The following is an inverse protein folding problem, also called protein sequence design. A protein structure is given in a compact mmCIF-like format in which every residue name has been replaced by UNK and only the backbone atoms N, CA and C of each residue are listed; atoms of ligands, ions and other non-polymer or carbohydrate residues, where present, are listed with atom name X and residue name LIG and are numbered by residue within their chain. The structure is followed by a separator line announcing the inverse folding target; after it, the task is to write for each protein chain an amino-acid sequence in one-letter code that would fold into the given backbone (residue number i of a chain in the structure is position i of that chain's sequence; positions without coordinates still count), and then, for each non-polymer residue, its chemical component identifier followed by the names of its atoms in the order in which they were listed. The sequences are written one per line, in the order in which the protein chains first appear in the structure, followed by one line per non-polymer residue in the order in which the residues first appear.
data_IF_350694751543
#
_entry.id   IF_350694751543
#
_cell.length_a   1.000
_cell.length_b   1.000
_cell.length_c   1.000
_cell.angle_alpha   90.00
_cell.angle_beta   90.00
_cell.angle_gamma   90.00
#
_symmetry.space_group_name_H-M   'P 1'
#
loop_
_entity.id
_entity.type
_entity.pdbx_description
1 polymer ?
#
# COMPACT_ATOMS: atom_id res chain seq x y z
N UNK A 1 -23.30 -0.18 -1.94
CA UNK A 1 -22.82 1.22 -1.92
C UNK A 1 -21.38 1.68 -3.02
N UNK A 2 -21.34 2.79 -3.48
CA UNK A 2 -20.74 3.07 -4.62
C UNK A 2 -18.52 2.99 -3.92
N UNK A 3 -18.33 2.21 -5.08
CA UNK A 3 -16.52 2.42 -4.35
C UNK A 3 -16.27 3.66 -4.35
N UNK A 4 -15.11 4.16 -3.48
CA UNK A 4 -15.00 5.55 -3.26
C UNK A 4 -13.03 5.30 -3.55
N UNK A 5 -12.72 6.24 -4.05
CA UNK A 5 -11.47 6.33 -4.07
C UNK A 5 -11.06 6.63 -2.49
N UNK A 6 -9.59 5.71 -2.01
CA UNK A 6 -8.93 5.36 -1.22
C UNK A 6 -7.28 6.14 -1.27
N UNK A 7 -7.17 7.24 -0.81
CA UNK A 7 -5.94 7.82 -0.70
C UNK A 7 -4.96 7.23 -0.12
N UNK A 8 -3.52 6.52 -0.50
CA UNK A 8 -1.96 6.05 0.14
C UNK A 8 -1.90 7.77 0.96
N UNK A 9 -1.60 7.51 2.36
CA UNK A 9 -1.36 8.29 3.44
C UNK A 9 -0.03 8.76 3.10
N UNK A 10 0.42 10.41 2.85
CA UNK A 10 1.35 10.57 2.76
C UNK A 10 2.70 10.46 3.65
N UNK A 11 3.95 9.90 3.46
CA UNK A 11 4.79 9.57 3.89
C UNK A 11 5.83 10.83 4.05
N UNK A 12 5.98 10.64 5.94
CA UNK A 12 7.21 11.66 6.24
C UNK A 12 8.57 11.54 5.94
N UNK A 13 9.10 12.66 5.14
CA UNK A 13 10.81 12.82 4.99
C UNK A 13 11.40 12.63 5.94
N UNK A 14 12.65 11.94 5.74
CA UNK A 14 13.49 11.94 6.39
C UNK A 14 14.37 12.55 7.73
N UNK A 15 14.54 13.61 6.83
CA UNK A 15 14.95 15.07 7.31
C UNK A 15 13.66 15.37 8.49
N UNK A 16 12.68 15.94 7.93
CA UNK A 16 11.46 15.52 9.43
C UNK A 16 11.56 14.45 10.45
N UNK A 17 11.99 13.36 10.25
CA UNK A 17 12.21 12.51 11.25
C UNK A 17 13.50 12.76 12.28
N UNK A 18 14.06 13.05 11.22
CA UNK A 18 15.78 13.53 12.10
C UNK A 18 15.45 14.95 13.12
N UNK A 19 14.70 15.77 12.84
CA UNK A 19 14.23 16.84 13.08
C UNK A 19 13.50 16.45 14.37
N UNK A 20 12.58 15.88 14.24
CA UNK A 20 11.59 15.72 15.26
C UNK A 20 12.28 14.73 16.60
N UNK A 21 13.32 13.70 16.22
CA UNK A 21 14.14 13.10 17.04
C UNK A 21 15.56 13.90 17.33
N UNK A 22 16.13 14.79 17.08
CA UNK A 22 16.49 16.11 17.11
C UNK A 22 15.76 16.73 19.05
N UNK A 23 14.79 17.46 18.77
CA UNK A 23 13.74 18.03 19.59
C UNK A 23 13.70 16.79 20.27
N UNK A 24 13.27 16.19 20.67
CA UNK A 24 12.72 14.89 21.34
C UNK A 24 14.15 14.81 22.38
N UNK A 25 15.62 14.75 21.79
CA UNK A 25 16.17 14.82 22.66
C UNK A 25 16.86 15.91 23.40
N UNK A 26 16.20 17.26 22.82
CA UNK A 26 16.44 18.44 23.15
C UNK A 26 15.55 18.36 24.88
N UNK A 27 14.52 17.58 25.04
CA UNK A 27 13.84 17.71 25.60
C UNK A 27 14.26 16.62 26.83
N UNK A 28 15.06 15.92 26.53
CA UNK A 28 15.91 14.92 27.73
C UNK A 28 14.95 13.64 27.42
N UNK A 29 14.45 13.73 26.12
CA UNK A 29 13.37 12.32 26.06
C UNK A 29 14.11 11.08 25.55
N UNK A 30 13.91 9.96 26.05
CA UNK A 30 14.64 8.70 25.45
C UNK A 30 14.80 8.81 24.28
N UNK A 31 15.44 8.74 23.23
CA UNK A 31 15.20 8.37 21.87
C UNK A 31 15.18 6.91 21.50
N UNK A 32 14.09 6.29 20.55
CA UNK A 32 13.89 5.39 20.66
C UNK A 32 15.24 4.46 19.38
N UNK A 33 15.91 3.36 19.18
CA UNK A 33 16.84 2.64 18.50
C UNK A 33 15.44 2.40 17.19
N UNK A 34 16.11 2.64 16.11
CA UNK A 34 15.55 2.64 14.97
C UNK A 34 16.11 2.14 14.21
N UNK A 35 15.73 1.26 13.30
CA UNK A 35 16.06 0.12 12.57
C UNK A 35 15.61 0.48 11.14
N UNK A 36 17.08 0.51 10.40
CA UNK A 36 15.99 1.43 9.07
C UNK A 36 16.42 0.42 7.65
N UNK A 37 15.83 -0.16 6.76
CA UNK A 37 15.89 -0.77 5.82
C UNK A 37 16.10 -0.10 4.48
N UNK A 38 17.26 -0.13 3.74
CA UNK A 38 16.99 0.53 2.41
C UNK A 38 16.70 -0.20 1.31
N UNK A 39 15.57 0.13 0.75
CA UNK A 39 15.58 -0.44 -0.81
C UNK A 39 15.28 0.12 -1.75
N UNK A 40 15.49 0.16 -3.41
CA UNK A 40 15.38 0.78 -4.41
C UNK A 40 14.07 1.63 -4.45
N UNK A 41 14.14 2.86 -5.21
CA UNK A 41 12.77 2.97 -5.27
C UNK A 41 12.85 3.20 -6.45
N UNK A 42 11.50 2.09 -7.19
CA UNK A 42 10.99 2.09 -8.44
C UNK A 42 9.93 3.55 -8.94
N UNK A 43 10.45 3.96 -9.62
CA UNK A 43 9.93 5.34 -10.56
C UNK A 43 9.10 4.64 -11.47
N UNK A 44 7.11 4.72 -11.24
CA UNK A 44 6.48 4.61 -11.92
C UNK A 44 5.51 5.83 -10.86
N UNK A 45 4.00 5.22 -11.26
CA UNK A 45 3.07 6.01 -11.04
C UNK A 45 2.15 5.24 -9.59
N UNK A 46 2.10 6.00 -8.50
CA UNK A 46 1.10 4.99 -7.20
C UNK A 46 -0.24 4.67 -7.86
N UNK A 47 -0.53 3.73 -7.98
CA UNK A 47 -1.84 2.84 -7.60
C UNK A 47 -2.06 2.11 -6.71
N UNK A 48 -3.40 1.61 -6.83
CA UNK A 48 -4.09 0.76 -5.89
C UNK A 48 -5.05 -0.19 -7.17
N UNK A 49 -5.11 -1.56 -5.78
CA UNK A 49 -6.55 -2.12 -6.30
C UNK A 49 -6.64 -2.28 -5.21
N UNK A 50 -8.14 -1.92 -5.24
CA UNK A 50 -9.35 -2.23 -4.02
C UNK A 50 -10.15 -3.67 -4.22
N UNK A 51 -10.72 -4.52 -3.60
CA UNK A 51 -11.25 -5.55 -3.46
C UNK A 51 -12.19 -5.28 -2.20
N UNK A 52 -13.86 -5.15 -2.83
CA UNK A 52 -14.16 -5.09 -2.03
C UNK A 52 -15.77 -6.85 -2.52
N UNK A 53 -17.13 -6.24 -1.41
CA UNK A 53 -17.91 -7.14 -1.64
C UNK A 53 -18.56 -6.87 -2.94
N UNK A 54 -18.27 -5.72 -3.73
CA UNK A 54 -19.03 -5.42 -4.90
C UNK A 54 -18.11 -5.68 -5.70
N UNK A 55 -16.58 -5.94 -5.73
CA UNK A 55 -15.87 -6.13 -6.82
C UNK A 55 -14.74 -5.76 -6.28
N UNK A 56 -13.93 -5.61 -8.01
CA UNK A 56 -12.28 -5.24 -7.78
C UNK A 56 -12.76 -3.75 -8.58
N UNK A 57 -11.81 -2.78 -8.48
CA UNK A 57 -12.06 -1.38 -9.01
C UNK A 57 -10.19 -1.04 -8.88
N UNK A 58 -9.94 -0.30 -9.96
CA UNK A 58 -8.46 -0.40 -10.16
C UNK A 58 -8.88 1.68 -9.67
N UNK A 59 -7.25 2.16 -9.03
CA UNK A 59 -7.38 3.26 -8.66
C UNK A 59 -6.08 3.90 -8.87
N UNK A 60 -5.92 5.30 -9.37
CA UNK A 60 -4.55 6.42 -9.36
C UNK A 60 -4.29 6.99 -7.83
N UNK A 61 -3.55 7.57 -7.96
CA UNK A 61 -2.63 7.91 -6.96
C UNK A 61 -4.33 8.94 -6.45
N UNK A 62 -5.39 9.87 -7.47
CA UNK A 62 -6.11 10.63 -7.24
C UNK A 62 -7.81 10.20 -7.36
N UNK A 63 -7.68 9.34 -8.42
CA UNK A 63 -9.10 8.99 -9.07
C UNK A 63 -9.55 7.54 -8.98
N UNK A 64 -10.50 7.30 -9.00
CA UNK A 64 -10.99 5.66 -9.38
C UNK A 64 -10.60 5.79 -10.97
N UNK A 65 -10.09 4.58 -11.56
CA UNK A 65 -10.11 4.42 -13.08
C UNK A 65 -11.19 3.15 -13.60
N UNK A 66 -11.22 3.22 -14.41
CA UNK A 66 -12.10 2.33 -15.43
C UNK A 66 -11.32 1.91 -16.85
N UNK A 67 -11.45 0.72 -17.84
CA UNK A 67 -11.47 0.78 -19.06
C UNK A 67 -11.33 1.74 -20.14
N UNK A 68 -11.91 2.65 -19.86
CA UNK A 68 -12.84 3.76 -20.49
C UNK A 68 -11.46 4.65 -20.19
N UNK A 69 -11.59 5.00 -19.29
CA UNK A 69 -10.85 6.66 -18.41
C UNK A 69 -9.29 5.81 -17.32
N UNK A 70 -8.75 4.92 -18.74
CA UNK A 70 -7.03 4.39 -17.94
C UNK A 70 -6.25 4.97 -17.66
N UNK A 71 -5.59 4.99 -17.14
CA UNK A 71 -4.13 5.72 -16.41
C UNK A 71 -2.85 4.35 -17.21
N UNK A 72 -2.62 4.80 -18.28
CA UNK A 72 -1.18 3.98 -18.68
C UNK A 72 -1.53 2.85 -18.86
N UNK A 73 -2.33 2.24 -18.77
CA UNK A 73 -2.70 0.97 -19.35
C UNK A 73 -2.84 0.33 -17.85
N UNK A 74 -3.12 0.63 -16.34
CA UNK A 74 -3.19 -0.06 -15.19
C UNK A 74 -5.11 -0.22 -14.91
N UNK A 75 -5.92 0.12 -15.42
CA UNK A 75 -6.92 -0.68 -15.42
C UNK A 75 -7.24 -1.66 -15.93
N UNK A 76 -7.02 -1.30 -17.25
CA UNK A 76 -7.13 -2.77 -18.26
C UNK A 76 -6.23 -3.48 -17.40
N UNK A 77 -5.08 -3.48 -17.18
CA UNK A 77 -4.34 -4.41 -16.53
C UNK A 77 -5.07 -5.14 -15.54
N UNK A 78 -5.92 -4.57 -14.16
CA UNK A 78 -6.53 -4.85 -13.44
C UNK A 78 -7.73 -5.78 -13.91
N UNK A 79 -8.05 -5.41 -14.89
CA UNK A 79 -9.45 -5.82 -15.48
C UNK A 79 -9.19 -7.32 -16.12
N UNK A 80 -8.07 -7.37 -16.80
CA UNK A 80 -7.71 -8.74 -17.01
C UNK A 80 -7.28 -9.85 -15.83
N UNK A 81 -6.71 -9.09 -14.87
CA UNK A 81 -6.39 -9.80 -13.53
C UNK A 81 -7.69 -9.85 -12.60
N UNK A 82 -8.66 -9.72 -12.95
CA UNK A 82 -9.65 -9.71 -11.66
C UNK A 82 -9.68 -10.99 -11.08
N UNK A 83 -10.29 -12.35 -11.64
CA UNK A 83 -10.19 -13.30 -11.10
C UNK A 83 -9.30 -13.68 -10.13
N UNK A 84 -7.64 -12.87 -10.32
CA UNK A 84 -7.15 -13.33 -8.95
C UNK A 84 -7.21 -12.26 -7.91
N UNK A 85 -7.33 -11.42 -8.12
CA UNK A 85 -7.76 -10.52 -6.94
C UNK A 85 -9.29 -10.46 -6.52
N UNK A 86 -9.85 -11.31 -7.13
CA UNK A 86 -11.18 -11.97 -6.70
C UNK A 86 -10.76 -13.34 -5.38
N UNK A 87 -10.04 -13.78 -5.46
CA UNK A 87 -9.56 -14.40 -4.77
C UNK A 87 -8.68 -14.00 -3.28
N UNK A 88 -8.46 -12.67 -3.55
CA UNK A 88 -7.51 -12.10 -2.18
C UNK A 88 -8.98 -11.74 -1.38
N UNK A 89 -8.81 -11.94 0.24
CA UNK A 89 -9.58 -11.30 1.52
C UNK A 89 -10.52 -10.26 0.82
N UNK A 90 -11.25 -9.81 0.94
CA UNK A 90 -12.23 -8.73 0.64
C UNK A 90 -12.19 -7.05 1.85
N UNK A 91 -12.44 -6.13 1.48
CA UNK A 91 -12.54 -4.95 1.99
C UNK A 91 -10.65 -4.98 2.33
N UNK A 92 -9.96 -5.07 1.41
CA UNK A 92 -8.94 -4.31 1.13
C UNK A 92 -8.34 -3.36 -0.46
N UNK A 93 -7.56 -2.61 0.37
CA UNK A 93 -6.62 -1.74 -0.83
C UNK A 93 -5.02 -2.00 -0.73
N UNK A 94 -4.88 -2.82 -1.80
CA UNK A 94 -3.52 -3.12 -2.21
C UNK A 94 -2.70 -1.64 -2.97
N UNK A 95 -2.17 -1.37 -2.33
CA UNK A 95 -1.01 -0.44 -2.84
C UNK A 95 0.18 -0.82 -3.50
N UNK A 96 0.61 -0.22 -4.51
CA UNK A 96 1.67 -0.41 -5.49
C UNK A 96 2.21 0.84 -6.58
N UNK A 97 3.05 0.40 -7.11
CA UNK A 97 3.80 1.06 -8.27
C UNK A 97 3.64 0.72 -9.17
N UNK A 98 2.54 1.01 -10.23
CA UNK A 98 2.96 0.85 -11.66
C UNK A 98 3.68 1.18 -12.41
N UNK A 99 4.78 0.30 -12.91
CA UNK A 99 5.86 0.65 -13.45
C UNK A 99 5.93 -0.02 -15.13
N UNK A 100 7.36 0.50 -15.41
CA UNK A 100 7.73 -0.22 -16.68
C UNK A 100 7.68 0.80 -18.20
N UNK A 101 7.95 0.31 -18.99
CA UNK A 101 7.66 0.91 -20.72
C UNK A 101 6.50 1.45 -20.58
N UNK A 102 6.51 2.71 -20.94
CA UNK A 102 5.26 3.84 -21.27
C UNK A 102 4.74 4.31 -20.18
N UNK A 103 4.98 3.95 -18.71
CA UNK A 103 4.64 4.60 -17.61
C UNK A 103 5.18 5.66 -17.24
N UNK A 104 6.53 5.61 -17.07
CA UNK A 104 7.24 7.00 -17.07
C UNK A 104 8.59 7.20 -17.58
N UNK A 105 8.63 8.01 -18.75
CA UNK A 105 9.85 8.51 -19.31
C UNK A 105 11.37 8.39 -19.13
N UNK A 106 12.30 7.63 -19.31
CA UNK A 106 13.46 7.89 -18.80
C UNK A 106 14.09 7.40 -17.66
N UNK A 107 13.47 6.78 -17.17
CA UNK A 107 13.94 6.01 -15.81
C UNK A 107 14.68 4.66 -16.33
N UNK A 108 14.81 4.62 -15.40
CA UNK A 108 15.55 2.96 -15.83
C UNK A 108 14.91 1.79 -15.86
N UNK A 109 13.57 1.50 -14.98
CA UNK A 109 12.63 0.79 -14.82
C UNK A 109 11.70 0.72 -16.26
N UNK A 110 11.74 1.92 -17.30
CA UNK A 110 11.24 1.78 -18.53
C UNK A 110 11.65 0.86 -19.24
N UNK A 111 13.12 0.33 -19.24
CA UNK A 111 13.48 -0.25 -20.12
C UNK A 111 13.44 -1.91 -19.65
N UNK A 112 12.38 -2.65 -18.91
CA UNK A 112 11.88 -3.58 -18.22
C UNK A 112 11.12 -3.65 -19.51
N UNK A 113 11.22 -5.48 -20.01
CA UNK A 113 10.35 -5.63 -20.98
C UNK A 113 8.62 -5.54 -20.91
N UNK A 114 8.59 -5.51 -19.68
CA UNK A 114 6.68 -5.65 -19.26
C UNK A 114 6.34 -4.38 -18.56
N UNK A 115 5.19 -3.85 -18.37
CA UNK A 115 4.84 -3.18 -17.27
C UNK A 115 5.09 -4.15 -16.04
N UNK A 116 4.73 -3.58 -14.57
CA UNK A 116 4.70 -4.78 -13.55
C UNK A 116 4.19 -3.61 -12.79
N UNK A 117 2.99 -4.19 -11.75
CA UNK A 117 2.83 -3.68 -10.40
C UNK A 117 3.57 -3.96 -8.98
N UNK A 118 4.29 -3.30 -8.31
CA UNK A 118 4.77 -3.18 -7.38
C UNK A 118 4.13 -3.01 -6.56
N UNK A 119 3.60 -3.88 -5.50
CA UNK A 119 3.09 -3.76 -4.48
C UNK A 119 4.05 -3.59 -2.88
N UNK A 120 3.47 -2.20 -2.32
CA UNK A 120 4.41 -2.09 -1.13
C UNK A 120 3.87 -2.17 0.02
N UNK A 121 2.13 -1.99 -0.05
CA UNK A 121 1.59 -2.53 1.28
C UNK A 121 0.01 -2.80 0.79
N UNK A 122 -0.80 -3.27 2.25
CA UNK A 122 -1.67 -3.48 1.93
C UNK A 122 -2.36 -2.82 2.80
N UNK A 123 -3.73 -2.12 2.89
CA UNK A 123 -4.56 -1.16 3.55
C UNK A 123 -5.53 -2.30 3.91
N UNK A 124 -5.92 -2.76 4.99
CA UNK A 124 -7.50 -3.58 5.28
C UNK A 124 -8.53 -2.56 5.92
N UNK A 125 -9.99 -2.26 5.05
CA UNK A 125 -10.49 -1.32 5.12
C UNK A 125 -11.15 -1.41 6.72
N UNK A 126 -11.77 -2.29 7.31
CA UNK A 126 -12.16 -2.41 8.47
C UNK A 126 -11.11 -2.17 9.71
N UNK A 127 -10.27 -2.02 9.59
CA UNK A 127 -8.78 -1.81 10.46
C UNK A 127 -9.00 -0.22 10.81
N UNK A 128 -9.02 0.84 9.33
CA UNK A 128 -9.08 2.10 9.52
C UNK A 128 -10.45 2.68 9.74
N UNK A 129 -11.29 1.78 9.37
CA UNK A 129 -13.06 2.25 9.64
C UNK A 129 -12.75 2.01 11.48
N UNK A 130 -12.09 0.82 12.09
CA UNK A 130 -12.21 1.01 13.44
C UNK A 130 -11.30 1.99 14.61
N UNK A 131 -10.37 1.61 13.95
CA UNK A 131 -8.99 2.62 14.65
C UNK A 131 -9.62 4.12 14.54
N UNK A 132 -10.46 4.17 13.21
CA UNK A 132 -11.19 5.81 13.08
C UNK A 132 -12.26 6.12 14.33
N UNK A 133 -12.56 5.32 15.09
CA UNK A 133 -13.67 5.31 15.73
C UNK A 133 -13.46 4.90 17.42
N UNK A 134 -12.06 4.49 17.17
CA UNK A 134 -11.87 3.95 19.07
C UNK A 134 -10.62 4.89 19.34
N UNK A 135 -10.82 4.68 19.92
CA UNK A 135 -9.18 5.82 21.14
C UNK A 135 -7.97 4.56 21.06
N UNK A 136 -6.66 5.35 21.09
CA UNK A 136 -5.94 4.12 22.05
C UNK A 136 -5.88 3.25 22.84
N UNK A 137 -6.74 3.91 23.63
CA UNK A 137 -7.03 3.18 25.06
C UNK A 137 -8.10 2.72 25.00
N UNK A 138 -8.90 2.34 23.83
CA UNK A 138 -10.33 1.60 23.87
C UNK A 138 -9.74 0.29 23.34
N UNK A 139 -8.38 0.86 22.26
CA UNK A 139 -7.73 -1.00 21.45
C UNK A 139 -7.26 -1.37 22.71
N UNK A 140 -6.35 -0.58 23.71
CA UNK A 140 -5.88 -1.37 24.44
C UNK A 140 -6.57 -2.12 25.39
N UNK A 141 -8.15 -1.66 25.84
CA UNK A 141 -8.84 -2.19 26.67
C UNK A 141 -9.63 -3.39 25.60
N UNK A 142 -9.67 -3.35 24.29
CA UNK A 142 -9.91 -4.46 23.70
C UNK A 142 -9.17 -5.91 23.88
N UNK A 143 -7.81 -5.58 23.84
CA UNK A 143 -6.72 -6.93 23.94
C UNK A 143 -6.66 -7.35 22.74
N UNK A 144 -6.61 -6.56 21.36
CA UNK A 144 -6.11 -6.26 20.40
C UNK A 144 -4.17 -5.28 20.68
N UNK A 145 -3.78 -6.40 20.89
CA UNK A 145 -1.97 -5.75 21.11
C UNK A 145 -1.68 -5.69 19.48
N UNK A 146 -1.46 -4.93 19.28
CA UNK A 146 -0.52 -4.21 17.86
C UNK A 146 0.08 -5.12 17.56
N UNK A 147 0.95 -5.67 18.01
CA UNK A 147 1.40 -7.10 17.36
C UNK A 147 0.85 -8.37 16.97
N UNK A 148 -0.38 -8.55 17.20
CA UNK A 148 -1.25 -9.45 16.61
C UNK A 148 -1.58 -9.16 15.07
N UNK A 149 -2.22 -7.64 15.13
CA UNK A 149 -2.62 -7.43 14.08
C UNK A 149 -1.53 -7.24 12.92
N UNK A 150 -0.17 -7.06 13.32
CA UNK A 150 0.87 -6.89 12.30
C UNK A 150 1.22 -8.39 12.26
N UNK A 151 0.67 -9.07 13.21
CA UNK A 151 1.62 -10.76 12.76
C UNK A 151 0.81 -11.49 12.16
N UNK A 152 -0.66 -10.71 11.85
CA UNK A 152 -1.93 -11.28 10.87
C UNK A 152 -1.63 -11.00 9.47
N UNK A 153 -1.01 -9.41 9.43
CA UNK A 153 -0.68 -8.50 8.00
C UNK A 153 0.04 -9.41 7.68
N UNK A 154 1.66 -9.80 8.45
CA UNK A 154 2.80 -10.83 8.37
C UNK A 154 2.49 -12.14 7.31
N UNK A 155 1.66 -12.50 8.22
CA UNK A 155 1.26 -13.84 7.84
C UNK A 155 0.57 -14.22 6.32
N UNK A 156 -0.43 -13.06 6.08
CA UNK A 156 -1.22 -12.66 4.90
C UNK A 156 0.00 -12.60 4.26
N UNK A 157 1.00 -11.40 3.71
CA UNK A 157 1.65 -10.48 3.28
C UNK A 157 3.11 -11.85 2.78
N UNK A 158 3.35 -12.80 3.58
CA UNK A 158 4.40 -13.68 3.13
C UNK A 158 3.48 -14.36 2.38
N UNK A 159 2.62 -14.85 2.21
CA UNK A 159 1.89 -15.89 1.16
C UNK A 159 1.82 -15.52 -0.22
N UNK A 160 2.07 -13.52 -0.61
CA UNK A 160 2.32 -12.87 -1.65
C UNK A 160 3.70 -13.37 -2.05
N UNK A 161 4.67 -13.10 -0.99
CA UNK A 161 6.03 -13.07 -1.61
C UNK A 161 6.64 -14.33 -2.00
N UNK A 162 5.90 -15.47 -1.99
CA UNK A 162 6.50 -16.41 -2.04
C UNK A 162 5.74 -16.91 -3.08
N UNK A 163 4.96 -16.33 -4.06
CA UNK A 163 4.34 -17.34 -5.32
C UNK A 163 5.10 -16.57 -6.54
N UNK A 164 5.86 -15.95 -6.20
CA UNK A 164 6.45 -15.29 -7.70
C UNK A 164 7.86 -15.23 -7.52
N UNK A 165 8.61 -16.04 -7.06
CA UNK A 165 9.92 -16.73 -7.09
C UNK A 165 10.08 -17.94 -7.82
N UNK A 166 8.87 -18.30 -8.45
CA UNK A 166 9.06 -19.66 -8.72
C UNK A 166 8.65 -19.39 -10.72
N UNK A 167 9.52 -19.03 -11.63
CA UNK A 167 9.68 -19.56 -13.18
C UNK A 167 10.77 -18.44 -13.22
#
# INVERSE_FOLDING_TARGET
MSTTHVAWSSIELLHNVIRTLGHLNELGRPLPVVEYRAKVKLHGSNCAVQVTDHGVAAQSRTSLLTPEADYKGFAAWVHRHRAYFQTLARDIVVFGEWCGPGVEKGMAISAAKTKLFAVFAVQLEWIVADVRKESVAELEASGLQFAQVEKAIRARARTWYLSDTSS
#
